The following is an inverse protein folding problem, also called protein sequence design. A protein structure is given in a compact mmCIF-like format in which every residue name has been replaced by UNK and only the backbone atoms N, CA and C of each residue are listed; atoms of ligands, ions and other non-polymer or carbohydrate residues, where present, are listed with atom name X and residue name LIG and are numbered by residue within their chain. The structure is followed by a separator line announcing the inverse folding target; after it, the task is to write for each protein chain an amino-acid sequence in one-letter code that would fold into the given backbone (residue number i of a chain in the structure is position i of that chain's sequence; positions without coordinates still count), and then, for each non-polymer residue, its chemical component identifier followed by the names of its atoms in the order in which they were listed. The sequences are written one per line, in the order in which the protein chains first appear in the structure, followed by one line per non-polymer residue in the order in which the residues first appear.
data_IF_907396713984
#
_entry.id   IF_907396713984
#
_cell.length_a   1.000
_cell.length_b   1.000
_cell.length_c   1.000
_cell.angle_alpha   90.00
_cell.angle_beta   90.00
_cell.angle_gamma   90.00
#
_symmetry.space_group_name_H-M   'P 1'
#
loop_
_entity.id
_entity.type
_entity.pdbx_description
1 polymer ?
#
# COMPACT_ATOMS: atom_id res chain seq x y z
N UNK A 1 -17.47 -34.38 -14.03
CA UNK A 1 -17.93 -34.24 -12.58
C UNK A 1 -16.97 -35.00 -11.89
N UNK A 2 -16.56 -34.04 -10.39
CA UNK A 2 -16.36 -33.05 -9.79
C UNK A 2 -15.48 -32.28 -9.63
N UNK A 3 -15.66 -31.25 -9.52
CA UNK A 3 -15.76 -29.65 -8.63
C UNK A 3 -14.22 -29.66 -8.03
N UNK A 4 -13.83 -28.59 -8.22
CA UNK A 4 -13.16 -27.77 -7.16
C UNK A 4 -13.76 -26.00 -7.31
N UNK A 5 -15.10 -26.32 -7.43
CA UNK A 5 -14.95 -24.48 -6.81
C UNK A 5 -14.42 -24.18 -5.34
N UNK A 6 -13.51 -23.47 -6.07
CA UNK A 6 -12.32 -22.08 -4.44
C UNK A 6 -13.51 -21.26 -4.72
N UNK A 7 -13.81 -21.17 -3.87
CA UNK A 7 -14.84 -19.66 -3.44
C UNK A 7 -13.97 -18.04 -3.78
N UNK A 8 -14.70 -17.17 -4.15
CA UNK A 8 -14.10 -16.01 -4.36
C UNK A 8 -14.34 -15.48 -3.09
N UNK A 9 -12.35 -15.38 -2.50
CA UNK A 9 -11.46 -14.44 -1.73
C UNK A 9 -10.57 -13.87 -2.72
N UNK A 10 -11.02 -12.80 -3.31
CA UNK A 10 -10.06 -11.79 -3.83
C UNK A 10 -8.84 -12.13 -3.60
N UNK A 11 -7.93 -13.02 -4.03
CA UNK A 11 -5.98 -13.00 -3.50
C UNK A 11 -5.27 -11.72 -4.00
N UNK A 12 -5.78 -10.52 -3.59
CA UNK A 12 -5.41 -9.32 -4.21
C UNK A 12 -4.04 -9.34 -4.32
N UNK A 13 -3.14 -9.89 -3.23
CA UNK A 13 -1.67 -10.20 -3.69
C UNK A 13 -1.26 -10.33 -5.25
N UNK A 14 -2.05 -11.88 -5.21
CA UNK A 14 -1.83 -12.23 -6.89
C UNK A 14 -1.83 -11.98 -8.16
N UNK A 15 -3.21 -11.71 -8.00
CA UNK A 15 -3.93 -10.42 -8.80
C UNK A 15 -3.25 -9.23 -9.55
N UNK A 16 -2.59 -8.21 -8.47
CA UNK A 16 -1.75 -7.29 -8.57
C UNK A 16 0.03 -8.14 -8.96
N UNK A 17 0.72 -9.12 -8.82
CA UNK A 17 1.11 -9.69 -8.77
C UNK A 17 1.53 -10.16 -10.55
N UNK A 18 -0.06 -10.24 -11.21
CA UNK A 18 0.23 -10.34 -12.21
C UNK A 18 0.06 -9.53 -13.27
N UNK A 19 -0.35 -8.52 -12.25
CA UNK A 19 -0.61 -7.20 -13.24
C UNK A 19 0.69 -6.66 -13.35
N UNK A 20 1.41 -6.99 -12.68
CA UNK A 20 2.92 -5.75 -11.94
C UNK A 20 3.67 -6.76 -13.14
N UNK A 21 3.65 -8.01 -13.01
CA UNK A 21 3.94 -9.14 -14.07
C UNK A 21 4.08 -8.28 -15.79
N UNK A 22 2.76 -8.51 -15.79
CA UNK A 22 2.40 -7.66 -17.02
C UNK A 22 3.10 -6.42 -17.92
N UNK A 23 3.19 -5.37 -17.22
CA UNK A 23 3.62 -4.47 -16.97
C UNK A 23 5.59 -4.58 -16.99
N UNK A 24 5.85 -4.75 -16.53
CA UNK A 24 7.48 -4.71 -15.96
C UNK A 24 8.19 -6.03 -16.82
N UNK A 25 6.86 -6.74 -17.37
CA UNK A 25 8.01 -8.15 -18.07
C UNK A 25 9.12 -8.22 -17.89
N UNK A 26 9.81 -8.64 -17.13
CA UNK A 26 11.10 -9.12 -16.43
C UNK A 26 11.27 -10.59 -17.09
N UNK A 27 12.70 -10.60 -17.49
CA UNK A 27 13.71 -11.75 -18.08
C UNK A 27 14.89 -12.28 -17.69
N UNK A 28 14.97 -12.96 -18.44
CA UNK A 28 16.47 -13.82 -17.92
C UNK A 28 17.43 -12.76 -17.87
N UNK A 29 17.39 -12.00 -18.41
CA UNK A 29 18.81 -10.77 -18.86
C UNK A 29 18.20 -9.68 -17.99
N UNK A 30 17.06 -9.75 -17.70
CA UNK A 30 17.00 -8.29 -17.02
C UNK A 30 16.03 -8.92 -15.57
N UNK A 31 16.21 -9.57 -14.46
CA UNK A 31 15.25 -10.04 -13.50
C UNK A 31 14.88 -8.99 -13.07
N UNK A 32 14.02 -8.68 -11.96
CA UNK A 32 13.38 -8.28 -11.76
C UNK A 32 13.70 -7.99 -10.23
N UNK A 33 13.85 -7.28 -8.89
CA UNK A 33 13.33 -7.11 -7.71
C UNK A 33 12.48 -6.25 -7.19
N UNK A 34 11.67 -7.52 -6.21
CA UNK A 34 10.63 -7.05 -5.83
C UNK A 34 11.02 -6.59 -3.90
N UNK A 35 11.24 -6.04 -3.04
CA UNK A 35 11.01 -5.74 -1.97
C UNK A 35 9.73 -5.43 -1.52
N UNK A 36 9.65 -6.41 -0.33
CA UNK A 36 8.20 -6.20 0.60
C UNK A 36 8.24 -6.04 1.89
N UNK A 37 7.50 -5.21 2.52
CA UNK A 37 7.50 -5.43 3.59
C UNK A 37 7.19 -6.86 4.52
N UNK A 38 7.59 -7.32 5.73
CA UNK A 38 7.17 -8.18 6.05
C UNK A 38 5.72 -8.32 7.13
N UNK A 39 4.97 -8.15 6.11
CA UNK A 39 3.20 -8.04 6.31
C UNK A 39 2.99 -9.60 6.32
N UNK A 40 2.67 -10.68 7.18
CA UNK A 40 2.43 -11.84 6.75
C UNK A 40 1.27 -12.11 5.69
N UNK A 41 0.42 -11.10 5.33
CA UNK A 41 -0.56 -11.37 4.24
C UNK A 41 -0.14 -11.63 2.60
N UNK A 42 1.29 -11.27 2.16
CA UNK A 42 1.76 -10.80 1.06
C UNK A 42 2.62 -12.41 0.50
N UNK A 43 2.86 -13.46 1.01
CA UNK A 43 3.53 -14.43 1.34
C UNK A 43 3.34 -15.80 1.09
N UNK A 44 1.96 -16.06 0.18
CA UNK A 44 2.04 -17.18 -0.08
C UNK A 44 2.90 -18.19 -0.67
N UNK A 45 3.11 -19.18 -0.88
CA UNK A 45 4.07 -20.29 -1.35
C UNK A 45 3.75 -20.28 -2.71
N UNK A 46 2.27 -19.96 -3.25
CA UNK A 46 1.90 -19.88 -4.95
C UNK A 46 2.47 -18.54 -4.82
N UNK A 47 2.42 -17.78 -4.34
CA UNK A 47 3.17 -16.11 -5.03
C UNK A 47 4.40 -16.21 -5.33
N UNK A 48 5.42 -16.77 -3.54
CA UNK A 48 6.44 -17.34 -4.21
C UNK A 48 6.80 -18.26 -5.43
N UNK A 49 6.74 -18.77 -5.54
CA UNK A 49 6.41 -19.95 -7.05
C UNK A 49 6.37 -19.23 -8.58
N UNK A 50 5.07 -18.55 -8.19
CA UNK A 50 5.31 -17.19 -9.84
C UNK A 50 6.38 -16.31 -9.62
N UNK A 51 6.49 -15.65 -8.22
CA UNK A 51 8.02 -14.84 -8.80
C UNK A 51 8.81 -15.14 -9.22
N UNK A 52 9.56 -16.67 -8.62
CA UNK A 52 10.39 -17.50 -9.03
C UNK A 52 10.44 -17.90 -10.57
N UNK A 53 9.17 -18.24 -10.91
CA UNK A 53 9.16 -18.72 -12.35
C UNK A 53 8.75 -17.50 -13.59
N UNK A 54 8.80 -16.08 -12.90
CA UNK A 54 8.91 -14.77 -13.93
C UNK A 54 9.57 -13.91 -13.46
N UNK A 55 11.20 -14.49 -13.04
CA UNK A 55 12.28 -13.83 -13.38
C UNK A 55 12.01 -12.86 -12.07
N UNK A 56 10.81 -12.89 -10.75
CA UNK A 56 11.18 -11.76 -9.86
C UNK A 56 11.85 -12.44 -8.68
N UNK A 57 13.07 -12.13 -8.20
CA UNK A 57 13.35 -12.23 -6.93
C UNK A 57 12.34 -11.07 -6.03
N UNK A 58 12.30 -11.66 -4.78
CA UNK A 58 11.37 -11.20 -3.66
C UNK A 58 12.57 -11.22 -2.42
N UNK A 59 12.46 -10.13 -2.05
CA UNK A 59 13.25 -9.61 -0.78
C UNK A 59 12.18 -9.28 0.31
N UNK A 60 12.10 -9.75 1.60
CA UNK A 60 11.40 -9.27 2.90
C UNK A 60 11.67 -8.21 3.59
N UNK A 61 11.86 -7.40 4.09
CA UNK A 61 12.37 -7.03 5.13
C UNK A 61 11.87 -7.44 6.43
N UNK A 62 12.54 -7.87 7.57
CA UNK A 62 12.53 -8.41 8.75
C UNK A 62 11.32 -7.51 9.90
N UNK A 63 10.55 -7.97 10.36
CA UNK A 63 9.22 -7.49 11.19
C UNK A 63 9.89 -6.33 12.44
N UNK A 64 10.82 -6.90 12.76
CA UNK A 64 11.18 -6.48 14.08
C UNK A 64 12.09 -5.72 14.11
N UNK A 65 12.18 -4.72 13.59
CA UNK A 65 13.27 -3.63 13.12
C UNK A 65 12.25 -2.07 13.23
N UNK A 66 11.86 -1.66 14.45
CA UNK A 66 11.16 -0.27 14.34
C UNK A 66 12.38 0.72 14.71
N UNK A 67 13.69 0.45 14.69
CA UNK A 67 14.95 1.11 14.57
C UNK A 67 14.91 2.43 13.84
N UNK A 68 14.17 2.56 13.16
CA UNK A 68 14.67 4.06 11.74
C UNK A 68 13.63 3.72 10.87
N UNK A 69 12.54 3.23 10.77
CA UNK A 69 11.58 2.90 9.58
C UNK A 69 11.77 2.61 8.42
N UNK A 70 11.22 1.20 8.25
CA UNK A 70 11.85 0.75 6.02
C UNK A 70 11.94 2.53 5.06
N UNK A 71 12.47 1.91 4.47
CA UNK A 71 13.18 3.20 3.73
C UNK A 71 11.88 4.11 3.09
N UNK A 72 10.52 3.10 2.49
CA UNK A 72 9.64 3.31 1.92
C UNK A 72 8.78 4.40 3.14
N UNK A 73 9.15 3.85 4.43
CA UNK A 73 8.04 4.34 5.80
C UNK A 73 9.07 6.15 5.62
N UNK A 74 10.19 5.99 5.78
CA UNK A 74 10.86 7.01 5.83
C UNK A 74 11.04 8.18 4.30
N UNK A 75 10.63 7.72 3.17
CA UNK A 75 10.85 8.44 2.22
C UNK A 75 9.68 8.56 1.49
N UNK A 76 8.62 7.44 1.70
CA UNK A 76 7.35 8.08 0.95
C UNK A 76 6.23 8.59 1.81
N UNK A 77 6.16 7.71 2.95
CA UNK A 77 5.13 7.39 3.56
C UNK A 77 5.14 8.50 4.87
N UNK A 78 6.25 8.87 5.18
CA UNK A 78 6.90 9.67 5.92
C UNK A 78 6.80 11.37 5.66
N UNK A 79 6.92 11.75 4.34
CA UNK A 79 6.19 13.01 4.12
C UNK A 79 4.67 13.02 3.72
N UNK A 80 4.00 12.12 2.91
CA UNK A 80 3.01 12.11 2.66
C UNK A 80 2.16 12.14 3.82
N UNK A 81 2.14 11.47 4.98
CA UNK A 81 1.54 11.50 6.47
C UNK A 81 1.20 12.98 6.76
N UNK A 82 3.02 13.25 6.90
CA UNK A 82 2.97 15.10 7.28
C UNK A 82 2.03 15.71 6.27
N UNK A 83 2.01 15.73 4.79
CA UNK A 83 0.87 16.70 4.23
C UNK A 83 -0.47 16.38 4.46
N UNK A 84 -0.89 14.99 4.44
CA UNK A 84 -2.02 14.75 5.07
C UNK A 84 -2.81 15.85 6.32
N UNK A 85 -1.71 15.68 7.19
CA UNK A 85 -1.72 16.17 8.54
C UNK A 85 -2.28 17.40 8.64
N UNK A 86 -1.19 18.09 7.78
CA UNK A 86 -0.92 19.61 7.31
C UNK A 86 -2.50 20.04 7.04
N UNK A 87 -3.20 19.20 5.80
CA UNK A 87 -4.46 19.61 5.40
C UNK A 87 -5.40 19.28 6.39
N UNK A 88 -5.41 18.32 6.93
CA UNK A 88 -6.35 18.05 8.25
C UNK A 88 -6.32 19.01 9.52
N UNK A 89 -5.47 19.67 9.61
CA UNK A 89 -5.12 20.71 10.93
C UNK A 89 -5.69 21.76 9.90
N UNK A 90 -4.89 22.45 8.96
CA UNK A 90 -5.81 23.68 7.70
C UNK A 90 -7.47 23.28 8.10
N UNK A 91 -8.07 22.20 7.69
CA UNK A 91 -9.32 22.41 7.61
C UNK A 91 -9.98 21.94 9.10
N UNK A 92 -9.26 21.68 10.05
CA UNK A 92 -10.06 21.73 11.42
C UNK A 92 -9.61 22.92 11.81
N UNK A 93 -8.91 23.84 11.80
CA UNK A 93 -8.56 25.50 12.16
C UNK A 93 -9.65 26.26 11.25
N UNK A 94 -10.03 25.76 10.40
CA UNK A 94 -10.69 26.57 9.45
C UNK A 94 -11.92 26.52 9.32
N UNK A 95 -12.93 25.39 9.64
CA UNK A 95 -14.12 24.43 9.88
C UNK A 95 -14.46 25.26 10.63
N UNK A 96 -13.75 25.60 12.03
CA UNK A 96 -14.54 26.67 13.48
C UNK A 96 -15.03 28.21 13.25
N UNK A 97 -13.57 28.96 12.13
CA UNK A 97 -14.11 30.46 12.16
C UNK A 97 -15.13 30.80 10.87
N UNK A 98 -15.62 29.48 10.18
CA UNK A 98 -16.88 29.48 9.90
C UNK A 98 -18.35 29.29 10.53
N UNK A 99 -18.31 29.14 11.63
CA UNK A 99 -19.50 28.51 12.20
C UNK A 99 -19.91 29.38 13.34
N UNK A 100 -18.80 30.43 13.55
CA UNK A 100 -18.94 32.02 14.48
C UNK A 100 -19.46 33.24 13.53
N UNK A 101 -19.35 32.96 12.55
CA UNK A 101 -19.58 34.24 11.93
C UNK A 101 -21.26 34.52 10.93
N UNK A 102 -21.99 33.03 11.26
CA UNK A 102 -23.23 33.21 10.93
C UNK A 102 -24.34 33.50 11.85
N UNK A 103 -24.28 33.62 13.19
CA UNK A 103 -25.13 33.75 14.12
C UNK A 103 -24.92 35.50 14.99
N UNK A 104 -25.13 36.45 13.85
CA UNK A 104 -25.40 38.16 14.37
C UNK A 104 -26.40 38.62 13.16
N UNK A 105 -27.11 38.21 12.56
CA UNK A 105 -27.86 39.00 11.81
C UNK A 105 -29.51 38.36 11.45
N UNK A 106 -30.03 38.42 12.21
CA UNK A 106 -31.69 38.80 11.95
C UNK A 106 -32.26 38.84 13.30
N UNK A 107 -32.73 39.92 13.78
CA UNK A 107 -33.11 40.63 14.95
C UNK A 107 -33.89 41.26 14.26
N UNK A 108 -35.17 41.35 13.40
CA UNK A 108 -36.29 42.37 13.29
C UNK A 108 -37.90 41.44 13.63
#
# INVERSE_FOLDING_TARGET
MAVQKMGGRMRTSMNWLQHFNSHVKPIRDDPMLLILDNHSSHISAATFEFCKANFITVVTLHSHTPHRTQPLNLTFFGPLKNALYREYDFLNRNAYEKKSLNITSQSC
#
